data_IF_647700579243
#
_entry.id   IF_647700579243
#
_cell.length_a   1.000
_cell.length_b   1.000
_cell.length_c   1.000
_cell.angle_alpha   90.00
_cell.angle_beta   90.00
_cell.angle_gamma   90.00
#
_symmetry.space_group_name_H-M   'P 1'
#
loop_
_entity.id
_entity.type
_entity.pdbx_description
1 polymer ?
#
# COMPACT_ATOMS: atom_id res chain seq x y z
N UNK A 1 30.69 5.44 -6.63
CA UNK A 1 29.48 5.62 -7.85
C UNK A 1 28.38 5.59 -6.34
N UNK A 2 27.30 6.63 -6.52
CA UNK A 2 26.22 6.62 -5.95
C UNK A 2 25.27 6.03 -6.84
N UNK A 3 24.24 4.67 -6.46
CA UNK A 3 23.49 3.90 -6.73
C UNK A 3 21.83 5.18 -7.03
N UNK A 4 22.05 6.17 -5.97
CA UNK A 4 20.95 6.92 -6.12
C UNK A 4 20.98 7.98 -5.72
N UNK A 5 19.89 9.36 -5.80
CA UNK A 5 20.37 10.61 -5.05
C UNK A 5 19.78 10.84 -3.85
N UNK A 6 19.02 9.35 -3.59
CA UNK A 6 18.80 8.77 -1.53
C UNK A 6 20.06 8.43 -0.90
N UNK A 7 20.98 7.96 -1.78
CA UNK A 7 21.86 7.44 -0.74
C UNK A 7 23.08 8.65 -0.35
N UNK A 8 22.77 9.63 -1.00
CA UNK A 8 23.47 10.86 -0.14
C UNK A 8 22.96 11.71 0.86
N UNK A 9 21.12 11.39 0.74
CA UNK A 9 20.55 11.98 2.12
C UNK A 9 20.67 11.15 3.37
N UNK A 10 21.79 10.40 3.25
CA UNK A 10 21.48 9.21 4.24
C UNK A 10 20.04 8.87 5.22
N UNK A 11 18.89 9.06 4.04
CA UNK A 11 17.63 8.50 4.54
C UNK A 11 17.61 7.19 4.38
N UNK A 12 16.73 6.47 5.50
CA UNK A 12 16.50 4.81 5.15
C UNK A 12 14.66 5.30 4.59
N UNK A 13 14.50 4.41 3.22
CA UNK A 13 13.33 4.58 2.09
C UNK A 13 13.35 2.89 2.52
N UNK A 14 11.58 3.05 2.30
CA UNK A 14 11.14 1.70 2.11
C UNK A 14 9.59 1.53 0.89
N UNK A 15 9.80 0.40 0.74
CA UNK A 15 8.48 0.51 -0.40
C UNK A 15 7.38 -0.53 0.15
N UNK A 16 7.63 -0.64 1.40
CA UNK A 16 6.35 -1.34 2.07
C UNK A 16 6.05 -0.71 3.79
N UNK A 17 4.93 -0.73 3.65
CA UNK A 17 4.30 -0.26 5.66
C UNK A 17 4.44 -1.48 6.26
N UNK A 18 4.56 -2.60 6.04
CA UNK A 18 4.66 -3.64 6.80
C UNK A 18 5.81 -4.02 7.70
N UNK A 19 5.45 -3.31 9.25
CA UNK A 19 6.59 -3.80 9.95
C UNK A 19 6.49 -5.27 11.21
N UNK A 20 7.94 -5.85 11.20
CA UNK A 20 7.94 -6.79 11.46
C UNK A 20 7.45 -7.07 13.60
N UNK A 21 6.74 -5.78 13.78
CA UNK A 21 5.96 -5.68 14.97
C UNK A 21 5.60 -6.97 16.08
N UNK A 22 5.99 -7.43 16.73
CA UNK A 22 4.92 -8.27 17.50
C UNK A 22 4.83 -7.74 19.12
N UNK A 23 3.76 -8.27 19.99
CA UNK A 23 3.49 -8.07 21.01
C UNK A 23 5.03 -8.22 21.92
N UNK A 24 5.81 -8.83 21.87
CA UNK A 24 7.31 -9.70 22.24
C UNK A 24 7.99 -8.45 22.13
N UNK A 25 8.05 -7.65 21.59
CA UNK A 25 9.24 -6.37 21.01
C UNK A 25 8.63 -4.85 21.96
N UNK A 26 7.74 -4.98 22.69
CA UNK A 26 6.99 -4.11 23.70
C UNK A 26 6.86 -4.29 25.07
N UNK A 27 7.87 -3.62 25.59
CA UNK A 27 8.39 -3.62 27.33
C UNK A 27 6.97 -3.01 27.97
N UNK A 28 5.62 -3.97 28.04
CA UNK A 28 4.32 -3.57 28.68
C UNK A 28 4.46 -4.66 29.62
N UNK A 29 3.74 -4.12 31.11
CA UNK A 29 3.61 -5.02 32.22
C UNK A 29 2.07 -5.06 32.67
N UNK A 30 0.99 -5.71 32.32
CA UNK A 30 -0.22 -5.89 31.93
C UNK A 30 -1.14 -5.60 33.81
N UNK A 31 -2.00 -4.52 33.83
CA UNK A 31 -2.57 -5.04 35.40
C UNK A 31 -3.43 -5.48 35.06
N UNK A 32 -3.41 -6.42 36.29
CA UNK A 32 -4.53 -7.53 36.55
C UNK A 32 -5.36 -7.12 37.56
N UNK A 33 -7.14 -7.37 37.46
CA UNK A 33 -8.17 -7.14 37.88
C UNK A 33 -8.57 -8.50 38.18
N UNK A 34 -8.56 -8.95 39.60
CA UNK A 34 -9.50 -9.94 40.16
C UNK A 34 -10.85 -10.14 39.91
N UNK A 35 -11.18 -11.57 39.45
CA UNK A 35 -12.35 -12.11 38.85
C UNK A 35 -12.78 -13.33 39.29
N UNK A 36 -13.39 -13.69 40.47
CA UNK A 36 -13.56 -14.66 40.98
C UNK A 36 -12.32 -15.33 41.42
N UNK A 37 -11.67 -16.68 40.77
CA UNK A 37 -10.97 -17.56 40.91
C UNK A 37 -9.48 -17.12 40.40
N UNK A 38 -9.87 -16.40 39.17
CA UNK A 38 -8.24 -15.39 38.32
C UNK A 38 -8.27 -13.81 38.66
N UNK A 39 -6.90 -13.69 38.72
CA UNK A 39 -6.61 -12.23 38.19
C UNK A 39 -6.30 -12.19 36.39
N UNK A 40 -7.15 -11.27 35.82
CA UNK A 40 -6.50 -11.13 34.75
C UNK A 40 -6.71 -9.82 34.09
N UNK A 41 -5.90 -9.53 32.94
CA UNK A 41 -6.00 -8.29 32.29
C UNK A 41 -5.70 -8.32 30.76
N UNK A 42 -6.19 -7.66 30.13
CA UNK A 42 -6.21 -7.20 28.36
C UNK A 42 -5.61 -5.72 28.41
N UNK A 43 -4.87 -5.51 27.60
CA UNK A 43 -4.44 -3.87 26.99
C UNK A 43 -3.98 -4.11 25.76
N UNK A 44 -4.39 -3.12 24.76
CA UNK A 44 -3.80 -2.60 23.27
C UNK A 44 -2.67 -1.95 24.09
N UNK A 45 -1.37 -2.37 23.35
CA UNK A 45 -0.14 -1.78 23.73
C UNK A 45 0.28 -1.08 22.53
N UNK A 46 -0.09 -1.29 21.46
CA UNK A 46 -0.31 -0.25 19.91
C UNK A 46 -0.58 -0.74 18.75
N UNK A 47 -0.11 -0.37 18.05
CA UNK A 47 -0.37 -1.22 16.64
C UNK A 47 0.60 -1.42 15.65
N UNK A 48 0.99 -2.52 14.92
CA UNK A 48 1.79 -2.75 14.03
C UNK A 48 1.61 -2.36 12.53
N UNK A 49 2.19 -2.62 11.55
CA UNK A 49 1.77 -1.59 10.38
C UNK A 49 1.27 -0.09 10.29
N UNK A 50 1.85 0.64 11.48
CA UNK A 50 1.38 2.13 11.20
C UNK A 50 1.95 3.12 10.01
N UNK A 51 1.00 3.44 9.27
CA UNK A 51 1.67 4.62 8.15
C UNK A 51 1.39 5.62 8.24
N UNK A 52 2.05 6.34 7.87
CA UNK A 52 1.24 7.99 7.36
C UNK A 52 1.34 7.94 6.26
N UNK A 53 -0.09 8.95 5.72
CA UNK A 53 -0.04 9.75 4.81
C UNK A 53 -0.56 10.89 4.94
N UNK A 54 -0.13 11.75 4.31
CA UNK A 54 -0.48 13.61 4.51
C UNK A 54 -0.76 13.64 5.88
N UNK A 55 0.41 13.20 6.53
CA UNK A 55 -0.21 13.94 8.35
C UNK A 55 -1.28 12.73 8.81
N UNK A 56 -2.03 11.88 8.39
CA UNK A 56 -2.57 11.08 8.74
C UNK A 56 -2.54 9.48 9.10
N UNK A 57 -2.22 8.91 10.12
CA UNK A 57 -2.06 7.43 10.52
C UNK A 57 -3.14 6.42 9.69
N UNK A 58 -2.69 5.55 9.35
CA UNK A 58 -3.52 4.39 9.05
C UNK A 58 -2.73 3.04 9.27
N UNK A 59 -3.67 1.81 9.42
CA UNK A 59 -2.99 0.55 9.64
C UNK A 59 -3.68 -0.43 8.14
N UNK A 60 -3.38 -1.40 8.35
CA UNK A 60 -3.44 -2.34 7.08
C UNK A 60 -4.88 -2.82 7.26
N UNK A 61 -5.14 -3.44 8.48
CA UNK A 61 -6.47 -4.54 9.04
C UNK A 61 -6.46 -4.15 10.65
N UNK A 62 -7.44 -4.74 11.24
CA UNK A 62 -7.17 -4.76 12.86
C UNK A 62 -6.72 -5.68 13.47
N UNK A 63 -6.08 -6.81 12.63
CA UNK A 63 -4.96 -7.87 12.76
C UNK A 63 -3.59 -7.53 13.30
N UNK A 64 -4.06 -6.13 12.75
CA UNK A 64 -2.42 -5.11 13.52
C UNK A 64 -2.45 -4.74 14.95
N UNK A 65 -3.82 -5.10 15.08
CA UNK A 65 -3.56 -4.32 16.95
C UNK A 65 -2.72 -5.00 17.89
N UNK A 66 -2.21 -4.56 18.61
CA UNK A 66 -1.13 -5.39 19.20
C UNK A 66 -1.32 -5.72 21.02
N UNK A 67 -1.85 -6.38 21.16
CA UNK A 67 -2.53 -6.99 22.60
C UNK A 67 -1.71 -7.44 23.46
N UNK A 68 -1.34 -7.36 24.75
CA UNK A 68 -0.81 -7.93 25.41
C UNK A 68 -2.09 -8.28 26.41
N UNK A 69 -1.72 -9.71 27.33
CA UNK A 69 -2.62 -10.35 28.43
C UNK A 69 -2.03 -10.88 29.18
N UNK A 70 -2.54 -10.88 30.55
CA UNK A 70 -2.18 -11.42 31.56
C UNK A 70 -3.32 -12.50 32.21
N UNK A 71 -3.06 -13.57 32.77
CA UNK A 71 -4.24 -14.61 33.34
C UNK A 71 -3.39 -15.53 34.25
N UNK A 72 -3.65 -15.12 35.88
CA UNK A 72 -2.71 -15.70 37.01
C UNK A 72 -4.23 -16.33 37.50
N UNK A 73 -3.87 -17.51 38.61
CA UNK A 73 -4.59 -18.11 39.40
C UNK A 73 -4.71 -17.31 40.69
N UNK A 74 -5.53 -17.05 41.28
CA UNK A 74 -5.63 -15.94 42.45
C UNK A 74 -5.16 -16.72 43.81
N UNK A 75 -4.17 -16.18 44.51
CA UNK A 75 -3.62 -17.21 45.54
C UNK A 75 -3.63 -18.22 46.16
N UNK A 76 -3.40 -19.35 46.21
CA UNK A 76 -3.17 -20.86 46.92
C UNK A 76 -3.77 -20.61 48.44
N UNK A 77 -4.20 -19.40 48.97
CA UNK A 77 -4.55 -19.24 50.69
C UNK A 77 -6.50 -19.78 50.82
N UNK A 78 -6.71 -19.16 49.50
CA UNK A 78 -8.30 -19.90 49.35
C UNK A 78 -8.59 -21.31 49.14
N UNK A 79 -7.48 -22.02 48.40
CA UNK A 79 -7.80 -23.87 47.65
C UNK A 79 -7.35 -24.56 48.91
N UNK A 80 -8.16 -24.78 49.96
CA UNK A 80 -7.52 -26.04 50.71
C UNK A 80 -7.55 -27.56 50.06
N UNK A 81 -7.69 -27.77 48.85
CA UNK A 81 -7.95 -28.52 47.91
C UNK A 81 -6.95 -29.00 46.71
N UNK A 82 -6.28 -28.32 46.54
CA UNK A 82 -4.71 -27.87 45.75
C UNK A 82 -5.58 -28.45 44.24
N UNK A 83 -6.72 -27.52 43.39
CA UNK A 83 -7.74 -28.10 42.87
C UNK A 83 -7.05 -27.71 41.27
N UNK A 84 -6.63 -28.51 40.74
CA UNK A 84 -5.74 -27.77 39.20
C UNK A 84 -6.74 -26.77 38.65
N UNK A 85 -6.49 -26.02 38.11
CA UNK A 85 -7.80 -25.33 37.19
C UNK A 85 -6.90 -24.93 35.91
N UNK A 86 -7.78 -25.36 34.67
CA UNK A 86 -7.31 -25.08 33.29
C UNK A 86 -8.00 -24.01 32.66
N UNK A 87 -7.05 -22.75 31.79
CA UNK A 87 -7.33 -21.69 31.69
C UNK A 87 -7.29 -21.71 30.71
N UNK A 88 -8.71 -21.11 29.25
CA UNK A 88 -8.47 -20.98 27.94
C UNK A 88 -8.81 -19.25 27.69
N UNK A 89 -7.61 -19.04 26.91
CA UNK A 89 -7.85 -17.85 26.79
C UNK A 89 -8.32 -17.78 25.07
N UNK A 90 -9.41 -16.65 24.94
CA UNK A 90 -9.48 -16.49 23.64
C UNK A 90 -9.43 -14.64 23.81
N UNK A 91 -8.85 -14.06 22.89
CA UNK A 91 -8.76 -12.81 22.76
C UNK A 91 -9.59 -12.53 20.99
N UNK A 92 -10.32 -11.56 20.85
CA UNK A 92 -10.50 -10.79 19.59
C UNK A 92 -10.82 -9.45 19.84
N UNK A 93 -10.04 -8.62 18.57
CA UNK A 93 -9.85 -7.24 18.38
C UNK A 93 -11.00 -6.60 17.18
N UNK A 94 -11.21 -5.52 17.39
CA UNK A 94 -12.14 -4.84 15.92
C UNK A 94 -11.98 -3.59 16.52
N UNK A 95 -12.44 -2.80 15.28
CA UNK A 95 -11.97 -1.26 15.20
C UNK A 95 -13.53 -0.77 14.58
N UNK A 96 -14.10 0.19 15.31
CA UNK A 96 -15.34 0.46 14.91
C UNK A 96 -15.40 2.20 15.12
N UNK A 97 -15.69 2.75 14.42
CA UNK A 97 -15.73 4.32 14.40
C UNK A 97 -14.85 4.97 14.96
N UNK A 98 -13.39 4.50 14.44
CA UNK A 98 -12.27 5.07 15.28
C UNK A 98 -11.76 4.86 16.84
N UNK A 99 -12.25 3.71 17.00
CA UNK A 99 -11.75 3.02 18.66
C UNK A 99 -11.36 1.76 17.81
N UNK A 100 -10.50 1.39 18.51
CA UNK A 100 -9.99 0.08 19.11
C UNK A 100 -10.33 -0.84 19.92
N UNK A 101 -10.83 -2.19 19.87
CA UNK A 101 -11.17 -2.71 21.28
C UNK A 101 -10.83 -3.70 21.16
N UNK A 102 -9.86 -4.33 22.71
CA UNK A 102 -9.63 -5.67 22.22
C UNK A 102 -10.75 -6.59 23.94
N UNK A 103 -11.21 -7.68 23.06
CA UNK A 103 -11.87 -8.41 24.37
C UNK A 103 -10.95 -9.88 24.52
N UNK A 104 -10.74 -9.58 25.46
CA UNK A 104 -10.51 -11.35 26.34
C UNK A 104 -11.37 -11.91 27.32
N UNK A 105 -11.70 -13.10 26.68
CA UNK A 105 -12.14 -14.28 27.40
C UNK A 105 -11.62 -15.08 27.92
N UNK A 106 -11.90 -15.53 29.19
CA UNK A 106 -11.17 -16.32 30.02
C UNK A 106 -12.17 -17.30 30.72
N UNK A 107 -12.13 -18.49 29.84
CA UNK A 107 -12.55 -19.99 30.59
C UNK A 107 -12.11 -20.46 31.77
N UNK A 108 -12.70 -20.47 32.76
CA UNK A 108 -11.78 -21.62 33.68
C UNK A 108 -12.77 -22.85 33.94
N UNK A 109 -12.09 -24.35 33.59
CA UNK A 109 -11.95 -25.53 33.95
C UNK A 109 -12.02 -25.92 35.39
N UNK A 110 -12.57 -26.50 36.19
CA UNK A 110 -12.35 -27.26 37.35
C UNK A 110 -12.60 -28.48 37.11
N UNK A 111 -11.60 -29.90 37.71
CA UNK A 111 -11.71 -30.84 37.98
C UNK A 111 -13.77 -31.61 37.85
N UNK A 112 -14.50 -30.93 39.00
CA UNK A 112 -15.97 -30.85 38.83
C UNK A 112 -16.44 -30.16 37.69
N UNK A 113 -17.41 -30.91 37.06
CA UNK A 113 -18.25 -29.80 35.97
C UNK A 113 -18.42 -28.29 35.89
N UNK A 114 -18.07 -27.70 36.61
CA UNK A 114 -18.24 -26.42 36.77
C UNK A 114 -16.65 -25.49 35.38
N UNK A 115 -17.77 -24.94 34.73
CA UNK A 115 -17.21 -23.98 33.81
C UNK A 115 -17.52 -22.53 34.34
N UNK A 116 -16.30 -21.66 34.72
CA UNK A 116 -16.67 -19.70 34.99
C UNK A 116 -16.16 -19.61 33.64
N UNK A 117 -16.44 -18.12 33.11
CA UNK A 117 -16.27 -17.45 31.89
C UNK A 117 -16.20 -15.86 32.09
N UNK A 118 -14.86 -15.44 32.74
CA UNK A 118 -14.99 -14.24 32.96
C UNK A 118 -14.21 -13.24 31.29
N UNK A 119 -14.63 -11.85 31.47
CA UNK A 119 -14.90 -11.14 30.20
C UNK A 119 -14.04 -10.00 30.61
N UNK A 120 -12.81 -9.51 30.24
CA UNK A 120 -11.82 -8.34 30.22
C UNK A 120 -11.42 -8.00 28.80
N UNK A 121 -11.84 -6.38 28.89
CA UNK A 121 -11.84 -5.33 28.06
C UNK A 121 -11.05 -3.74 28.20
N UNK A 122 -10.32 -3.98 26.78
CA UNK A 122 -9.25 -2.80 26.30
C UNK A 122 -10.17 -1.63 25.55
N UNK A 123 -10.02 -0.76 24.99
CA UNK A 123 -10.10 0.01 24.00
C UNK A 123 -9.27 1.52 24.44
N UNK A 124 -8.69 1.67 22.74
CA UNK A 124 -8.64 2.69 22.66
C UNK A 124 -8.73 3.94 21.26
N UNK A 125 -8.15 4.51 21.32
CA UNK A 125 -8.20 5.68 19.88
C UNK A 125 -7.27 4.62 18.87
N UNK A 126 -7.95 4.73 18.14
CA UNK A 126 -7.12 3.89 16.34
C UNK A 126 -6.78 4.50 15.31
N UNK A 127 -5.70 3.82 14.27
CA UNK A 127 -5.75 4.95 13.17
C UNK A 127 -6.83 4.04 12.27
N UNK A 128 -7.09 4.70 11.16
CA UNK A 128 -8.13 4.29 10.06
C UNK A 128 -7.50 3.17 9.47
N UNK A 129 -7.90 2.86 8.91
CA UNK A 129 -7.57 1.58 8.01
C UNK A 129 -7.95 1.85 6.54
N UNK A 130 -6.25 1.76 6.16
CA UNK A 130 -6.25 2.69 4.51
C UNK A 130 -7.01 1.65 4.01
N UNK A 131 -8.07 2.52 3.18
CA UNK A 131 -8.47 2.17 1.84
C UNK A 131 -7.30 1.49 0.50
N UNK A 132 -7.99 0.92 0.24
CA UNK A 132 -6.70 0.05 -1.11
C UNK A 132 -7.14 -0.84 -2.07
N UNK A 133 -6.91 -0.85 -3.37
CA UNK A 133 -7.30 -1.48 -3.95
C UNK A 133 -7.33 -3.41 -3.54
N UNK A 134 -8.03 -4.08 -3.83
CA UNK A 134 -7.61 -5.51 -3.69
C UNK A 134 -7.19 -6.05 -4.80
N UNK A 135 -7.31 -5.44 -6.10
CA UNK A 135 -7.08 -6.09 -7.43
C UNK A 135 -6.96 -4.27 -8.04
N UNK A 136 -5.77 -4.85 -9.12
CA UNK A 136 -5.59 -3.47 -9.88
C UNK A 136 -6.05 -3.84 -11.22
N UNK A 137 -5.99 -2.36 -12.01
CA UNK A 137 -6.99 -2.83 -13.06
C UNK A 137 -5.81 -1.69 -14.23
N UNK A 138 -6.40 -2.31 -15.56
CA UNK A 138 -5.18 -1.76 -16.35
C UNK A 138 -5.51 -1.87 -18.01
N UNK A 139 -5.00 -1.21 -18.78
CA UNK A 139 -5.00 -1.75 -20.09
C UNK A 139 -3.90 -1.71 -20.83
N UNK A 140 -3.89 -2.45 -22.05
CA UNK A 140 -2.94 -2.59 -22.82
C UNK A 140 -4.06 -1.90 -24.68
N UNK A 141 -2.82 -1.47 -25.04
CA UNK A 141 -3.06 -0.19 -25.96
C UNK A 141 -1.92 -1.20 -27.45
N UNK A 142 -2.21 -2.10 -28.09
CA UNK A 142 -1.65 -2.85 -29.38
C UNK A 142 -1.49 -2.02 -30.38
N UNK A 143 -0.61 -1.07 -30.88
CA UNK A 143 -1.02 -0.13 -31.88
C UNK A 143 0.06 -0.60 -33.45
N UNK A 144 -0.69 -0.75 -34.50
CA UNK A 144 -0.29 -1.56 -35.43
C UNK A 144 -0.24 -0.79 -36.86
N UNK A 145 0.85 -0.56 -37.07
CA UNK A 145 0.61 0.79 -38.36
C UNK A 145 2.09 -0.08 -40.04
N UNK A 146 2.08 1.00 -40.93
CA UNK A 146 2.73 0.82 -41.85
C UNK A 146 4.35 1.16 -41.77
N UNK A 147 5.07 1.03 -40.46
CA UNK A 147 6.17 1.59 -40.22
C UNK A 147 6.77 1.20 -38.82
N UNK A 148 6.26 1.67 -37.77
CA UNK A 148 6.13 1.27 -36.15
C UNK A 148 4.99 0.58 -35.53
N UNK A 149 5.20 -0.48 -35.00
CA UNK A 149 4.63 -1.25 -34.00
C UNK A 149 5.18 -0.84 -32.93
N UNK A 150 4.42 -0.27 -31.96
CA UNK A 150 4.00 -0.29 -30.21
C UNK A 150 3.01 -0.90 -29.41
N UNK A 151 3.21 -1.18 -28.54
CA UNK A 151 2.71 -1.26 -27.28
C UNK A 151 2.46 -1.04 -25.80
N UNK A 152 1.38 0.40 -25.58
CA UNK A 152 1.50 0.84 -24.43
C UNK A 152 0.91 0.23 -23.16
N UNK A 153 1.58 -0.08 -21.69
CA UNK A 153 0.71 -0.85 -21.40
C UNK A 153 0.77 -0.06 -20.00
N UNK A 154 -0.78 0.47 -19.35
CA UNK A 154 -1.03 1.16 -18.28
C UNK A 154 -1.89 0.53 -17.19
N UNK A 155 -1.18 0.99 -15.63
CA UNK A 155 -2.29 0.30 -14.73
C UNK A 155 -3.16 1.57 -13.87
N UNK A 156 -3.90 1.40 -13.33
CA UNK A 156 -4.77 2.56 -12.93
C UNK A 156 -4.24 2.13 -11.26
N UNK A 157 -3.31 3.56 -11.33
CA UNK A 157 -2.47 3.71 -10.16
C UNK A 157 -3.13 4.18 -8.96
N UNK A 158 -4.18 4.42 -8.67
CA UNK A 158 -5.15 4.93 -7.60
C UNK A 158 -5.06 3.97 -6.60
N UNK A 159 -4.76 4.38 -5.16
CA UNK A 159 -4.16 3.80 -3.82
C UNK A 159 -2.73 2.44 -4.22
N UNK A 160 -2.06 2.32 -5.22
CA UNK A 160 -1.14 2.21 -5.47
C UNK A 160 0.39 2.20 -5.01
N UNK A 161 1.16 1.97 -4.34
CA UNK A 161 2.22 2.36 -4.41
C UNK A 161 3.52 2.28 -5.40
N UNK A 162 3.04 1.01 -6.14
CA UNK A 162 4.46 1.18 -7.33
C UNK A 162 3.48 -0.31 -7.75
N UNK A 163 4.46 0.02 -9.25
CA UNK A 163 3.52 -1.16 -10.63
C UNK A 163 5.04 -1.25 -11.26
N UNK A 164 5.02 -2.79 -11.63
CA UNK A 164 6.66 -3.05 -12.10
C UNK A 164 6.27 -3.90 -13.23
N UNK A 165 6.31 -3.35 -14.73
CA UNK A 165 6.25 -3.61 -16.15
C UNK A 165 7.61 -4.93 -16.40
N UNK A 166 7.21 -5.79 -16.39
CA UNK A 166 8.56 -7.34 -17.11
C UNK A 166 8.07 -7.19 -18.60
N UNK A 167 8.97 -7.00 -19.37
CA UNK A 167 8.75 -7.59 -20.80
C UNK A 167 9.71 -8.29 -21.68
N UNK A 168 9.71 -9.22 -21.86
CA UNK A 168 10.94 -9.80 -22.37
C UNK A 168 12.34 -10.04 -21.64
N UNK A 169 12.57 -10.06 -20.42
CA UNK A 169 13.67 -9.62 -19.72
C UNK A 169 13.95 -8.35 -19.52
N UNK A 170 13.21 -7.56 -20.04
CA UNK A 170 13.55 -6.10 -19.47
C UNK A 170 12.19 -5.74 -18.35
N UNK A 171 12.62 -4.55 -17.58
CA UNK A 171 11.70 -4.33 -16.67
C UNK A 171 12.02 -2.73 -15.99
N UNK A 172 10.68 -2.71 -15.98
CA UNK A 172 10.40 -0.97 -15.54
C UNK A 172 9.56 -0.89 -14.07
N UNK A 173 9.55 -0.22 -13.23
CA UNK A 173 8.83 -0.05 -11.95
C UNK A 173 8.11 1.50 -11.98
N UNK A 174 7.19 1.48 -12.17
CA UNK A 174 6.47 3.38 -11.88
C UNK A 174 6.35 3.20 -10.39
N UNK A 175 7.33 3.64 -9.14
CA UNK A 175 6.90 4.29 -8.27
C UNK A 175 6.12 5.33 -7.60
N UNK A 176 5.08 5.34 -7.29
CA UNK A 176 3.60 5.79 -6.99
C UNK A 176 4.05 6.50 -5.73
N UNK A 177 4.68 5.98 -4.23
CA UNK A 177 4.95 6.58 -3.19
C UNK A 177 6.28 5.95 -2.85
N UNK A 178 7.00 6.74 -2.05
CA UNK A 178 8.05 5.77 -1.15
C UNK A 178 7.77 6.43 0.38
N UNK A 179 8.61 5.50 1.11
CA UNK A 179 8.42 5.43 2.87
C UNK A 179 9.26 5.64 3.03
N UNK A 180 9.58 6.53 4.15
CA UNK A 180 10.28 6.67 5.25
C UNK A 180 10.43 6.15 6.44
N UNK A 181 11.27 5.51 7.11
CA UNK A 181 11.00 4.75 8.32
C UNK A 181 11.01 5.54 9.75
N UNK A 182 10.21 5.23 10.65
CA UNK A 182 10.34 6.00 11.82
C UNK A 182 10.41 4.60 13.27
N UNK A 183 10.40 5.45 14.09
CA UNK A 183 9.94 4.40 15.36
C UNK A 183 9.46 5.67 16.18
N UNK A 184 8.57 4.86 16.89
CA UNK A 184 7.60 5.84 17.90
C UNK A 184 8.01 5.52 19.26
N UNK A 185 7.84 6.46 20.21
CA UNK A 185 8.02 6.11 21.81
C UNK A 185 8.19 4.93 22.27
N UNK A 186 7.02 3.95 21.70
CA UNK A 186 7.59 2.77 22.77
C UNK A 186 8.50 1.91 21.96
N UNK A 187 8.84 2.03 20.62
CA UNK A 187 9.71 1.54 19.69
C UNK A 187 8.87 0.88 18.87
N UNK A 188 7.78 1.27 18.49
CA UNK A 188 7.01 0.44 17.29
C UNK A 188 7.56 1.22 16.30
N UNK A 189 8.25 0.22 14.81
CA UNK A 189 7.94 1.18 13.48
C UNK A 189 6.67 1.66 12.86
N UNK A 190 7.22 2.56 12.49
CA UNK A 190 5.96 3.02 11.72
C UNK A 190 6.67 4.03 10.50
N UNK A 191 5.64 3.91 9.23
CA UNK A 191 6.85 4.55 7.82
C UNK A 191 5.63 5.66 7.49
N UNK A 192 6.60 6.93 7.36
CA UNK A 192 5.63 7.69 6.26
C UNK A 192 5.48 7.84 4.45
N UNK A 193 4.76 7.78 4.42
CA UNK A 193 4.92 7.46 2.80
C UNK A 193 4.83 8.98 2.26
N UNK A 194 5.01 9.48 1.13
CA UNK A 194 5.02 10.49 0.66
C UNK A 194 4.87 10.10 -1.14
N UNK A 195 3.89 10.41 -1.83
CA UNK A 195 3.54 10.48 -3.25
C UNK A 195 4.59 11.25 -3.78
N UNK A 196 4.74 10.38 -4.55
CA UNK A 196 6.11 10.76 -5.86
C UNK A 196 5.49 10.57 -7.47
N UNK A 197 6.15 10.57 -8.72
CA UNK A 197 5.53 10.08 -9.85
C UNK A 197 6.84 9.77 -10.20
N UNK A 198 7.54 8.56 -10.27
CA UNK A 198 9.48 8.28 -10.49
C UNK A 198 9.23 7.14 -11.60
N UNK A 199 9.76 6.49 -12.65
CA UNK A 199 10.04 5.44 -13.29
C UNK A 199 11.66 5.33 -13.12
N UNK A 200 11.75 3.90 -12.97
CA UNK A 200 13.08 3.51 -12.75
C UNK A 200 13.38 2.00 -13.49
N UNK A 201 14.37 1.82 -14.39
CA UNK A 201 14.42 0.33 -15.34
C UNK A 201 14.93 0.19 -16.66
N UNK A 202 14.90 -0.30 -17.71
CA UNK A 202 15.13 -0.41 -18.47
C UNK A 202 13.94 -0.66 -19.88
N UNK A 203 13.32 -0.69 -19.55
CA UNK A 203 12.16 -0.43 -20.30
C UNK A 203 11.33 0.87 -20.74
N UNK A 204 10.77 1.02 -21.95
CA UNK A 204 10.66 2.41 -21.96
C UNK A 204 9.20 2.66 -21.79
N UNK A 205 9.43 4.07 -21.04
CA UNK A 205 7.79 4.96 -20.78
C UNK A 205 7.69 5.92 -21.46
N UNK A 206 6.03 5.88 -21.17
CA UNK A 206 5.77 7.46 -21.49
C UNK A 206 4.35 7.74 -21.84
N UNK A 207 3.86 8.98 -20.96
CA UNK A 207 2.74 9.19 -20.69
C UNK A 207 2.04 8.59 -19.58
N UNK A 208 2.91 7.78 -18.59
CA UNK A 208 2.09 6.78 -17.53
C UNK A 208 1.86 5.86 -17.81
N UNK A 209 2.71 5.12 -19.14
CA UNK A 209 2.60 3.80 -19.62
C UNK A 209 3.76 3.60 -19.73
N UNK A 210 3.72 1.67 -19.40
CA UNK A 210 4.98 1.53 -20.18
C UNK A 210 4.61 1.30 -21.74
N UNK A 211 6.12 1.22 -22.48
CA UNK A 211 5.98 1.19 -23.33
C UNK A 211 6.70 0.15 -24.63
N UNK A 212 6.16 -0.90 -25.35
CA UNK A 212 7.18 -1.95 -25.63
C UNK A 212 6.86 -1.84 -27.12
N UNK A 213 8.09 -1.87 -27.94
CA UNK A 213 8.38 -1.65 -29.32
C UNK A 213 8.44 -3.01 -29.90
N UNK A 214 7.52 -3.22 -30.85
CA UNK A 214 8.04 -4.34 -31.73
C UNK A 214 6.72 -4.96 -31.89
N UNK A 215 6.59 -5.98 -32.21
CA UNK A 215 5.54 -7.15 -32.47
C UNK A 215 5.29 -7.41 -30.68
N UNK A 216 3.92 -7.06 -30.03
CA UNK A 216 3.34 -7.90 -28.94
C UNK A 216 3.13 -8.83 -28.86
N UNK A 217 3.66 -9.73 -28.02
CA UNK A 217 3.32 -11.26 -26.90
C UNK A 217 3.36 -10.76 -25.62
N UNK A 218 1.73 -11.22 -25.72
CA UNK A 218 0.89 -10.69 -24.23
C UNK A 218 1.32 -12.41 -23.28
N UNK A 219 2.13 -13.18 -24.01
CA UNK A 219 3.02 -14.23 -22.61
C UNK A 219 4.34 -13.32 -22.53
N UNK A 220 4.83 -12.99 -23.22
CA UNK A 220 6.05 -11.98 -22.25
C UNK A 220 6.14 -11.03 -21.26
N UNK A 221 4.53 -10.55 -21.30
CA UNK A 221 4.33 -9.50 -20.65
C UNK A 221 3.93 -9.96 -19.28
N UNK A 222 4.72 -9.33 -18.10
CA UNK A 222 4.37 -9.54 -16.75
C UNK A 222 3.88 -8.46 -15.90
N UNK A 223 2.93 -7.92 -15.44
CA UNK A 223 2.49 -6.91 -14.85
C UNK A 223 2.43 -7.10 -13.34
N UNK A 224 2.57 -6.69 -12.31
CA UNK A 224 2.65 -6.80 -10.91
C UNK A 224 2.41 -5.36 -9.99
N UNK A 225 1.24 -5.17 -9.21
CA UNK A 225 1.13 -3.94 -8.31
C UNK A 225 1.05 -4.34 -7.15
N UNK A 226 1.18 -2.88 -6.44
CA UNK A 226 1.68 -3.48 -5.01
C UNK A 226 0.79 -1.84 -4.75
N UNK A 227 0.27 -2.29 -2.84
CA UNK A 227 0.19 -1.10 -2.27
C UNK A 227 0.72 -0.87 -1.26
N UNK A 228 1.06 -0.06 -0.45
CA UNK A 228 1.87 0.06 0.44
C UNK A 228 2.15 -1.23 1.48
N UNK A 229 1.04 -2.12 1.53
CA UNK A 229 0.98 -3.57 2.30
C UNK A 229 1.09 -4.69 1.75
N UNK A 230 0.95 -4.90 0.51
CA UNK A 230 0.63 -6.27 -0.12
C UNK A 230 0.33 -5.94 -1.68
N UNK A 231 1.41 -6.73 -2.37
CA UNK A 231 1.13 -7.39 -3.46
C UNK A 231 -0.56 -7.08 -4.10
N UNK A 232 -1.11 -6.55 -5.13
CA UNK A 232 -2.38 -7.38 -5.29
C UNK A 232 -2.39 -7.58 -7.05
N UNK A 233 -3.53 -8.57 -7.49
CA UNK A 233 -3.29 -9.04 -8.82
C UNK A 233 -3.78 -8.08 -9.85
N UNK A 234 -3.22 -8.03 -10.87
CA UNK A 234 -3.15 -7.26 -11.85
C UNK A 234 -4.59 -7.48 -13.26
N UNK A 235 -5.73 -6.98 -13.43
CA UNK A 235 -6.19 -7.26 -14.49
C UNK A 235 -5.79 -6.38 -15.82
N UNK A 236 -5.85 -6.68 -16.73
CA UNK A 236 -5.30 -6.17 -17.75
C UNK A 236 -6.28 -6.20 -18.78
N UNK A 237 -7.24 -5.38 -19.60
CA UNK A 237 -8.16 -5.49 -20.80
C UNK A 237 -7.28 -5.12 -22.17
N UNK A 238 -7.22 -5.76 -22.31
CA UNK A 238 -6.69 -5.44 -24.34
C UNK A 238 -7.67 -5.19 -25.44
N UNK A 239 -7.06 -4.20 -25.85
CA UNK A 239 -6.88 -3.36 -27.23
C UNK A 239 -6.22 -3.31 -27.92
N UNK A 240 -6.88 -3.85 -29.53
CA UNK A 240 -6.37 -3.48 -30.62
C UNK A 240 -6.90 -2.62 -31.43
N UNK A 241 -5.54 -1.10 -31.26
CA UNK A 241 -6.04 -0.33 -31.97
C UNK A 241 -5.26 -0.12 -33.38
N UNK A 242 -5.77 -0.77 -34.33
CA UNK A 242 -5.16 -0.70 -36.00
C UNK A 242 -5.05 0.90 -36.20
N UNK A 243 -4.19 1.17 -36.70
CA UNK A 243 -4.12 2.41 -37.39
C UNK A 243 -3.85 2.06 -38.75
N UNK A 244 -4.94 2.88 -39.53
CA UNK A 244 -4.92 3.41 -41.13
C UNK A 244 -4.75 4.48 -40.85
N UNK A 245 -3.16 3.99 -41.70
CA UNK A 245 -2.53 5.28 -41.56
C UNK A 245 -3.15 6.84 -42.48
N UNK A 246 -4.04 6.76 -42.47
CA UNK A 246 -5.12 8.16 -43.13
C UNK A 246 -5.89 8.67 -42.31
N UNK A 247 -4.61 9.75 -41.58
CA UNK A 247 -4.96 10.93 -41.07
C UNK A 247 -4.36 11.73 -40.58
N UNK A 248 -2.91 11.82 -40.81
CA UNK A 248 -2.23 13.23 -41.55
C UNK A 248 -2.88 13.12 -43.02
N UNK A 249 -4.00 13.89 -42.50
CA UNK A 249 -4.29 14.73 -43.87
C UNK A 249 -3.47 15.96 -44.16
N UNK A 250 -2.38 15.58 -44.89
CA UNK A 250 -1.24 16.07 -45.40
C UNK A 250 -1.73 17.35 -45.62
N UNK A 251 -3.04 17.67 -47.10
CA UNK A 251 -3.56 18.55 -47.04
C UNK A 251 -3.60 19.80 -45.97
N UNK A 252 -4.63 19.17 -45.36
CA UNK A 252 -5.06 21.03 -44.32
C UNK A 252 -3.74 21.24 -43.27
N UNK A 253 -2.73 20.22 -43.13
CA UNK A 253 -1.51 20.93 -42.23
C UNK A 253 -0.72 21.96 -43.25
N UNK A 254 -0.67 21.92 -44.63
CA UNK A 254 0.09 22.48 -45.37
C UNK A 254 -0.76 23.66 -46.19
N UNK A 255 -2.20 23.41 -46.18
CA UNK A 255 -2.60 24.42 -46.51
C UNK A 255 -2.85 25.66 -45.36
N UNK A 256 -2.72 24.65 -44.29
CA UNK A 256 -2.67 26.31 -42.71
C UNK A 256 -1.61 26.80 -42.43
N UNK A 257 -0.27 25.99 -42.68
CA UNK A 257 1.22 26.54 -42.99
C UNK A 257 1.60 27.76 -44.42
N UNK A 258 1.01 27.18 -45.18
CA UNK A 258 0.87 28.20 -45.97
C UNK A 258 0.00 29.54 -45.64
N UNK A 259 -1.06 29.44 -45.52
CA UNK A 259 -1.65 30.29 -44.82
C UNK A 259 -0.73 31.29 -44.13
N UNK A 260 -0.44 30.71 -42.95
CA UNK A 260 0.54 31.45 -41.48
C UNK A 260 1.91 32.28 -42.52
N UNK A 261 2.38 31.65 -43.52
CA UNK A 261 3.77 32.27 -43.85
C UNK A 261 3.08 32.96 -45.07
N UNK A 262 2.02 33.04 -45.81
CA UNK A 262 1.61 34.10 -46.53
C UNK A 262 1.44 35.35 -45.29
N UNK A 263 0.59 35.20 -44.52
CA UNK A 263 0.17 36.66 -43.28
C UNK A 263 1.30 37.10 -43.23
N UNK A 264 2.52 36.22 -42.62
CA UNK A 264 3.50 36.34 -42.07
C UNK A 264 4.49 37.71 -43.26
N UNK A 265 4.26 37.09 -44.39
CA UNK A 265 4.60 37.72 -45.21
C UNK A 265 3.95 39.50 -46.26
N UNK A 266 2.88 38.78 -45.98
CA UNK A 266 2.07 40.21 -46.23
C UNK A 266 2.27 41.25 -45.14
N UNK A 267 2.61 40.88 -43.45
CA UNK A 267 2.68 41.45 -42.42
C UNK A 267 3.94 42.09 -42.38
N UNK A 268 4.78 41.24 -43.22
CA UNK A 268 6.82 42.26 -43.53
C UNK A 268 6.71 43.00 -44.12
N UNK A 269 5.92 42.76 -45.57
CA UNK A 269 5.21 43.92 -46.49
C UNK A 269 4.72 45.31 -46.10
N UNK A 270 3.78 44.92 -45.39
CA UNK A 270 3.19 46.21 -44.07
C UNK A 270 4.09 46.74 -43.39
N UNK A 271 4.91 46.05 -43.21
CA UNK A 271 5.79 47.12 -42.34
C UNK A 271 7.15 47.64 -42.73
N UNK A 272 7.53 47.28 -44.06
CA UNK A 272 8.21 47.89 -44.85
C UNK A 272 8.20 49.33 -45.72
N UNK A 273 6.32 49.12 -46.22
CA UNK A 273 5.91 50.06 -46.60
C UNK A 273 5.30 51.46 -45.86
N UNK A 274 5.05 51.26 -44.06
CA UNK A 274 5.12 51.94 -43.43
C UNK A 274 6.35 53.05 -42.45
N UNK A 275 7.74 52.89 -43.76
CA UNK A 275 9.15 53.50 -43.52
C UNK A 275 9.22 54.46 -44.60
#
# INVERSE_FOLDING_TARGET
IFDSIFNILKIEYTNTGVSKHTEANIKYKVTETEQGAIAAGVKIVGFSNVTTIDGKPYISSPADIIVKSSVVKKDPISDPYGVAYKFDKNITTKIENGTATATMKVTVKGNKKSKSTYTFNDSCSAPSILQRPSKATGKIFEYRGQGINYTKVSVNSTGLQRVIYNYNGNCTEHVLMIGEKGTDPNGISNVTFYSMNYWTGNLSHYSGSALINGTFDPKKLNVTAYTIYEEVPVNLEYKLEEWDGDSFDDTKTDLSLKIIIELITIYGLFRILKH
#
